data_IF_855531511407
#
_entry.id   IF_855531511407
#
_cell.length_a   1.000
_cell.length_b   1.000
_cell.length_c   1.000
_cell.angle_alpha   90.00
_cell.angle_beta   90.00
_cell.angle_gamma   90.00
#
_symmetry.space_group_name_H-M   'P 1'
#
loop_
_entity.id
_entity.type
_entity.pdbx_description
1 polymer ?
#
# COMPACT_ATOMS: atom_id res chain seq x y z
N UNK A 1 -20.37 -2.54 4.38
CA UNK A 1 -19.36 -2.36 4.13
C UNK A 1 -18.84 -3.82 3.35
N UNK A 2 -17.53 -3.85 2.34
CA UNK A 2 -17.04 -5.31 2.58
C UNK A 2 -16.19 -5.34 3.57
N UNK A 3 -15.86 -6.73 4.37
CA UNK A 3 -15.32 -7.14 5.56
C UNK A 3 -13.38 -6.99 4.88
N UNK A 4 -13.12 -7.26 3.71
CA UNK A 4 -12.15 -7.24 3.34
C UNK A 4 -11.34 -5.73 2.79
N UNK A 5 -12.16 -5.05 2.90
CA UNK A 5 -11.99 -3.37 2.14
C UNK A 5 -11.86 -3.09 3.44
N UNK A 6 -12.59 -3.10 4.40
CA UNK A 6 -11.96 -2.42 5.71
C UNK A 6 -10.83 -3.14 6.61
N UNK A 7 -10.79 -4.38 6.08
CA UNK A 7 -9.53 -5.01 7.04
C UNK A 7 -7.96 -4.10 5.42
N UNK A 8 -8.15 -4.23 4.35
CA UNK A 8 -7.48 -3.62 3.46
C UNK A 8 -6.77 -1.97 3.70
N UNK A 9 -8.07 -1.56 4.10
CA UNK A 9 -7.88 -0.08 4.63
C UNK A 9 -7.11 0.18 6.01
N UNK A 10 -7.25 -0.44 6.93
CA UNK A 10 -6.49 -1.02 8.07
C UNK A 10 -5.53 -1.26 7.78
N UNK A 11 -4.67 -2.04 7.03
CA UNK A 11 -3.54 -2.65 6.52
C UNK A 11 -2.49 -1.74 6.39
N UNK A 12 -3.41 -0.78 5.12
CA UNK A 12 -2.51 0.23 4.49
C UNK A 12 -2.36 1.41 5.29
N UNK A 13 -3.33 2.15 6.54
CA UNK A 13 -3.05 2.93 7.10
C UNK A 13 -1.95 2.53 8.10
N UNK A 14 -1.93 0.85 8.59
CA UNK A 14 -1.12 0.97 9.26
C UNK A 14 0.89 0.64 8.80
N UNK A 15 0.96 0.42 7.40
CA UNK A 15 1.93 0.39 6.50
C UNK A 15 2.50 1.81 6.57
N UNK A 16 1.53 2.95 6.23
CA UNK A 16 1.99 4.00 6.43
C UNK A 16 2.03 4.87 7.61
N UNK A 17 1.82 4.64 9.04
CA UNK A 17 2.46 5.04 10.17
C UNK A 17 3.74 4.37 10.07
N UNK A 18 3.71 2.62 9.82
CA UNK A 18 5.16 2.20 9.87
C UNK A 18 6.04 2.77 9.32
N UNK A 19 5.67 2.72 8.08
CA UNK A 19 6.57 3.65 7.60
C UNK A 19 7.46 4.67 7.28
N UNK A 20 6.44 5.66 8.20
CA UNK A 20 7.27 7.05 8.18
C UNK A 20 8.02 6.91 9.68
N UNK A 21 7.43 6.05 10.31
CA UNK A 21 8.24 5.34 11.51
C UNK A 21 9.70 5.22 10.67
N UNK A 22 9.60 4.33 9.91
CA UNK A 22 10.89 3.49 9.41
C UNK A 22 11.61 4.71 8.37
N UNK A 23 10.86 5.76 7.94
CA UNK A 23 12.15 6.93 7.54
C UNK A 23 12.54 8.01 8.42
N UNK A 24 11.98 7.96 9.73
CA UNK A 24 12.48 8.84 10.50
C UNK A 24 13.71 8.30 11.43
N UNK A 25 13.72 6.96 11.76
CA UNK A 25 14.64 6.31 12.02
C UNK A 25 15.54 5.52 11.75
N UNK A 26 15.37 4.83 10.27
CA UNK A 26 16.48 4.34 9.52
C UNK A 26 17.02 5.16 8.46
N UNK A 27 15.80 5.97 7.58
CA UNK A 27 17.01 7.09 6.86
C UNK A 27 16.57 8.67 6.81
N UNK A 28 17.06 8.82 8.31
CA UNK A 28 17.46 9.99 9.39
C UNK A 28 16.08 10.92 8.81
N UNK A 29 14.95 10.44 8.57
CA UNK A 29 13.52 11.68 8.11
C UNK A 29 13.98 11.78 6.43
N UNK A 30 14.58 11.47 5.83
CA UNK A 30 14.82 11.40 4.54
C UNK A 30 13.76 10.33 4.04
N UNK A 31 13.43 11.44 2.54
CA UNK A 31 12.07 10.39 1.67
C UNK A 31 12.34 9.09 1.89
N UNK A 32 12.01 7.71 1.40
CA UNK A 32 12.35 6.72 1.09
C UNK A 32 12.39 6.24 -0.90
N UNK A 33 12.90 6.63 -1.22
CA UNK A 33 13.06 6.29 -3.28
C UNK A 33 12.53 4.67 -3.06
N UNK A 34 12.73 3.69 -2.67
CA UNK A 34 12.14 2.49 -2.52
C UNK A 34 10.98 2.48 -1.95
N UNK A 35 10.05 3.51 -1.56
CA UNK A 35 9.04 3.02 -0.68
C UNK A 35 8.28 2.15 -1.43
N UNK A 36 7.85 1.91 -2.16
CA UNK A 36 7.35 0.80 -3.37
C UNK A 36 7.31 -0.48 -2.87
N UNK A 37 8.70 -1.01 -2.85
CA UNK A 37 9.56 -1.94 -2.44
C UNK A 37 9.26 -2.23 -0.53
N UNK A 38 9.19 -1.33 -0.29
CA UNK A 38 9.48 -1.75 1.54
C UNK A 38 7.49 -1.92 1.62
N UNK A 39 6.79 -0.99 1.26
CA UNK A 39 5.33 -1.24 1.58
C UNK A 39 5.19 -2.64 1.02
N UNK A 40 5.34 -3.25 -0.27
CA UNK A 40 5.11 -4.74 -0.98
C UNK A 40 5.57 -5.67 0.03
N UNK A 41 6.95 -5.62 0.55
CA UNK A 41 7.59 -6.48 1.83
C UNK A 41 6.42 -6.70 3.00
N UNK A 42 6.33 -5.13 3.69
CA UNK A 42 5.09 -5.35 4.33
C UNK A 42 3.92 -5.96 4.62
N UNK A 43 3.18 -5.22 3.10
CA UNK A 43 2.32 -6.18 3.01
C UNK A 43 1.93 -7.37 2.96
N UNK A 44 2.62 -7.93 2.49
CA UNK A 44 2.78 -9.43 2.29
C UNK A 44 3.09 -9.93 3.72
N UNK A 45 3.83 -9.57 4.34
CA UNK A 45 4.27 -10.15 6.09
C UNK A 45 3.47 -10.14 6.54
N UNK A 46 2.54 -9.08 6.12
CA UNK A 46 1.15 -8.57 6.92
C UNK A 46 0.09 -9.12 6.65
N UNK A 47 0.17 -10.10 5.53
CA UNK A 47 -0.80 -10.89 5.44
C UNK A 47 -2.17 -10.18 4.36
N UNK A 48 -1.39 -9.69 3.73
CA UNK A 48 -2.56 -8.95 2.56
C UNK A 48 -3.26 -9.59 1.67
N UNK A 49 -2.64 -11.03 1.60
CA UNK A 49 -3.31 -12.24 0.72
C UNK A 49 -4.28 -12.63 1.62
N UNK A 50 -4.55 -12.43 2.83
CA UNK A 50 -5.89 -12.73 3.56
C UNK A 50 -7.08 -12.22 3.23
N UNK A 51 -6.95 -10.83 2.34
CA UNK A 51 -8.42 -10.03 2.09
C UNK A 51 -8.27 -10.13 0.59
N UNK A 52 -7.32 -10.50 -0.44
CA UNK A 52 -6.99 -10.27 -1.59
C UNK A 52 -7.82 -11.97 -2.10
N UNK A 53 -8.46 -12.07 -3.28
CA UNK A 53 -8.55 -12.99 -3.87
C UNK A 53 -7.64 -13.97 -4.29
N UNK A 54 -6.54 -12.94 -5.27
CA UNK A 54 -5.08 -13.88 -5.52
C UNK A 54 -4.10 -13.68 -4.93
N UNK A 55 -3.57 -14.68 -5.01
CA UNK A 55 -1.91 -14.59 -4.27
C UNK A 55 -1.23 -13.61 -4.29
N UNK A 56 -1.07 -12.38 -4.16
CA UNK A 56 0.40 -11.57 -4.41
C UNK A 56 1.67 -12.07 -4.17
N UNK A 57 2.57 -11.83 -5.28
CA UNK A 57 3.57 -11.14 -4.25
C UNK A 57 4.06 -9.96 -4.43
N UNK A 58 5.80 -10.05 -3.96
CA UNK A 58 6.11 -8.66 -4.00
C UNK A 58 6.35 -7.92 -5.27
N UNK A 59 6.40 -8.69 -6.18
CA UNK A 59 6.89 -8.09 -7.48
C UNK A 59 5.10 -7.52 -8.19
N UNK A 60 4.33 -8.10 -8.22
CA UNK A 60 3.10 -7.65 -8.76
C UNK A 60 2.57 -6.55 -7.62
N UNK A 61 2.71 -6.58 -6.04
CA UNK A 61 2.08 -5.42 -5.36
C UNK A 61 2.34 -4.32 -5.62
N UNK A 62 4.37 -4.44 -5.83
CA UNK A 62 4.77 -3.39 -6.25
C UNK A 62 4.40 -2.87 -7.48
N UNK A 63 4.18 -3.41 -8.69
CA UNK A 63 3.59 -2.40 -9.96
C UNK A 63 2.52 -2.43 -9.63
N UNK A 64 1.03 -2.80 -8.58
CA UNK A 64 -0.02 -2.17 -8.62
C UNK A 64 0.04 -0.86 -7.57
N UNK A 65 1.03 -1.17 -6.86
CA UNK A 65 1.44 0.48 -5.56
C UNK A 65 1.84 1.37 -6.73
N UNK A 66 2.96 1.20 -7.58
CA UNK A 66 3.10 2.24 -8.40
C UNK A 66 2.11 2.59 -9.40
N UNK A 67 1.32 1.95 -10.32
CA UNK A 67 0.33 2.19 -10.81
C UNK A 67 -0.72 3.10 -10.50
N UNK A 68 -1.25 2.59 -9.34
CA UNK A 68 -2.09 3.12 -8.38
C UNK A 68 -2.14 4.84 -7.88
N UNK A 69 -0.22 4.59 -7.26
CA UNK A 69 -0.04 6.12 -6.92
C UNK A 69 0.66 6.93 -8.17
N UNK A 70 0.72 6.58 -9.31
CA UNK A 70 0.45 8.03 -10.60
C UNK A 70 -0.68 8.19 -10.90
N UNK A 71 -1.57 6.79 -11.17
CA UNK A 71 -3.42 7.81 -11.26
C UNK A 71 -3.69 8.04 -10.57
N UNK A 72 -3.94 7.93 -8.67
CA UNK A 72 -3.55 9.11 -7.61
C UNK A 72 -3.10 10.72 -7.79
N UNK A 73 -2.07 10.79 -8.33
CA UNK A 73 -1.31 11.64 -8.47
C UNK A 73 -1.71 12.40 -9.68
N UNK A 74 -2.18 11.87 -10.78
CA UNK A 74 -3.15 12.18 -12.17
C UNK A 74 -3.95 12.40 -11.97
N UNK A 75 -5.08 12.18 -10.62
CA UNK A 75 -6.29 12.88 -10.48
C UNK A 75 -6.07 13.89 -9.49
N UNK A 76 -5.07 14.75 -9.23
CA UNK A 76 -4.60 15.75 -8.62
C UNK A 76 -5.13 15.52 -6.94
N UNK A 77 -4.47 13.97 -6.65
CA UNK A 77 -4.85 13.95 -4.70
C UNK A 77 -6.56 13.92 -4.55
N UNK A 78 -7.38 13.82 -5.74
CA UNK A 78 -9.67 14.27 -5.59
C UNK A 78 -9.80 13.25 -4.85
N UNK A 79 -8.95 11.74 -4.65
CA UNK A 79 -9.10 10.20 -4.21
C UNK A 79 -8.32 9.72 -3.34
N UNK A 80 -9.02 9.20 -1.98
CA UNK A 80 -7.96 8.56 -1.12
C UNK A 80 -7.11 7.74 -1.93
N UNK A 81 -6.07 7.45 -1.53
CA UNK A 81 -4.95 6.29 -1.98
C UNK A 81 -5.23 4.94 -1.30
N UNK A 82 -5.41 4.62 -0.16
CA UNK A 82 -6.08 3.83 0.26
C UNK A 82 -7.11 2.79 0.02
N UNK A 83 -7.83 4.04 -0.29
CA UNK A 83 -9.43 3.82 -1.31
C UNK A 83 -8.86 2.62 -2.80
N UNK A 84 -8.32 3.81 -3.31
CA UNK A 84 -7.51 2.98 -4.86
C UNK A 84 -7.01 1.83 -5.13
N UNK A 85 -6.09 1.55 -3.61
CA UNK A 85 -5.46 0.37 -3.68
C UNK A 85 -5.99 -0.52 -3.48
N UNK A 86 -7.31 -0.18 -2.37
CA UNK A 86 -8.43 -1.55 -1.89
C UNK A 86 -9.11 -1.81 -3.06
N UNK A 87 -9.45 -1.11 -4.04
CA UNK A 87 -10.63 -1.18 -5.02
C UNK A 87 -9.79 -2.14 -5.95
N UNK A 88 -8.59 -1.88 -6.23
CA UNK A 88 -7.59 -2.21 -7.36
C UNK A 88 -7.14 -4.06 -7.00
N UNK A 89 -7.11 -4.06 -5.38
CA UNK A 89 -6.84 -5.37 -4.95
C UNK A 89 -8.19 -6.46 -4.45
N UNK A 90 -9.32 -5.81 -5.08
CA UNK A 90 -10.30 -6.30 -4.24
C UNK A 90 -11.51 -6.63 -5.91
N UNK A 91 -11.03 -6.18 -7.15
CA UNK A 91 -11.41 -6.36 -8.06
C UNK A 91 -10.63 -7.72 -8.68
#
# INVERSE_FOLDING_TARGET
MNKNYDNLIRLLNKAAVDHHVYEQNRLNGKYDENWAEWYSIYLINNGINDYTEEKLNIKKLKEVLLEVTKKFKQSNYKQDWGDLVAKILLE
#
